data_IF_684699890243
#
_entry.id   IF_684699890243
#
_cell.length_a   1.000
_cell.length_b   1.000
_cell.length_c   1.000
_cell.angle_alpha   90.00
_cell.angle_beta   90.00
_cell.angle_gamma   90.00
#
_symmetry.space_group_name_H-M   'P 1'
#
loop_
_entity.id
_entity.type
_entity.pdbx_description
1 polymer ?
#
# COMPACT_ATOMS: atom_id res chain seq x y z
N UNK A 1 19.73 -30.13 4.76
CA UNK A 1 18.69 -31.72 4.92
C UNK A 1 18.08 -31.43 6.17
N UNK A 2 17.80 -30.61 6.80
CA UNK A 2 17.22 -30.51 7.81
C UNK A 2 16.23 -29.05 7.98
N UNK A 3 15.53 -28.25 7.02
CA UNK A 3 14.63 -27.02 7.30
C UNK A 3 13.18 -27.47 6.57
N UNK A 4 12.44 -28.73 6.89
CA UNK A 4 11.14 -29.00 6.03
C UNK A 4 10.48 -30.13 6.88
N UNK A 5 10.62 -29.66 8.21
CA UNK A 5 9.66 -30.71 9.34
C UNK A 5 9.35 -29.64 10.01
N UNK A 6 8.87 -28.54 9.99
CA UNK A 6 8.33 -27.30 10.69
C UNK A 6 6.56 -27.03 10.50
N UNK A 7 6.10 -27.44 9.79
CA UNK A 7 4.69 -26.65 8.98
C UNK A 7 3.75 -27.62 9.15
N UNK A 8 3.51 -28.73 10.06
CA UNK A 8 2.51 -29.24 10.51
C UNK A 8 2.25 -29.34 12.58
N UNK A 9 3.38 -28.78 12.83
CA UNK A 9 3.40 -28.07 14.66
C UNK A 9 2.83 -27.02 14.53
N UNK A 10 2.74 -26.05 13.93
CA UNK A 10 2.28 -24.65 14.76
C UNK A 10 1.12 -24.55 15.53
N UNK A 11 -0.05 -25.44 15.02
CA UNK A 11 -1.58 -25.34 15.55
C UNK A 11 -1.74 -25.50 17.35
N UNK A 12 -0.70 -25.36 17.76
CA UNK A 12 -1.50 -26.24 19.06
C UNK A 12 -0.57 -25.55 20.36
N UNK A 13 0.09 -24.29 19.99
CA UNK A 13 0.71 -23.38 21.41
C UNK A 13 0.21 -21.99 21.52
N UNK A 14 -0.69 -21.77 21.14
CA UNK A 14 -1.29 -20.55 21.45
C UNK A 14 -2.92 -20.81 22.19
N UNK A 15 -3.49 -21.50 22.30
CA UNK A 15 -4.91 -21.43 23.00
C UNK A 15 -5.19 -20.04 24.09
N UNK A 16 -4.91 -19.32 22.86
CA UNK A 16 -5.88 -18.27 23.66
C UNK A 16 -7.46 -18.17 23.96
N UNK A 17 -7.80 -17.18 25.00
CA UNK A 17 -9.22 -17.64 25.52
C UNK A 17 -10.04 -17.04 24.16
N UNK A 18 -11.03 -18.01 23.73
CA UNK A 18 -11.84 -17.39 22.22
C UNK A 18 -13.02 -16.55 23.39
N UNK A 19 -12.64 -15.39 23.32
CA UNK A 19 -13.08 -13.96 23.68
C UNK A 19 -13.99 -13.81 22.45
N UNK A 20 -15.16 -14.41 22.05
CA UNK A 20 -16.16 -14.46 20.91
C UNK A 20 -16.50 -12.55 20.72
N UNK A 21 -15.19 -11.73 20.40
CA UNK A 21 -15.74 -10.78 20.04
C UNK A 21 -16.99 -10.07 19.34
N UNK A 22 -18.05 -9.86 19.25
CA UNK A 22 -18.85 -9.09 17.83
C UNK A 22 -18.56 -8.00 17.81
N UNK A 23 -18.35 -7.78 16.05
CA UNK A 23 -18.21 -6.74 15.43
C UNK A 23 -19.33 -6.37 14.76
N UNK A 24 -19.34 -5.07 14.76
CA UNK A 24 -20.30 -4.79 13.58
C UNK A 24 -20.14 -3.22 12.68
N UNK A 25 -20.50 -2.83 11.54
CA UNK A 25 -19.67 -1.53 11.18
C UNK A 25 -21.27 -0.65 11.55
N UNK A 26 -21.21 0.18 11.89
CA UNK A 26 -21.98 1.61 12.31
C UNK A 26 -21.62 2.67 11.71
N UNK A 27 -22.09 3.40 10.59
CA UNK A 27 -21.87 4.60 9.60
C UNK A 27 -19.96 4.17 9.58
N UNK A 28 -20.22 3.37 8.92
CA UNK A 28 -18.39 3.18 8.34
C UNK A 28 -17.57 2.92 9.70
N UNK A 29 -17.78 2.66 10.70
CA UNK A 29 -16.98 2.60 11.73
C UNK A 29 -17.13 1.20 12.44
N UNK A 30 -15.66 0.40 12.41
CA UNK A 30 -16.33 -1.10 12.92
C UNK A 30 -16.20 -0.85 14.60
N UNK A 31 -17.72 -0.91 14.93
CA UNK A 31 -17.37 -1.35 16.59
C UNK A 31 -17.41 -2.40 17.14
N UNK A 32 -16.55 -2.68 18.43
CA UNK A 32 -15.96 -3.94 19.00
C UNK A 32 -17.27 -3.88 20.41
N UNK A 33 -17.81 -5.08 20.54
CA UNK A 33 -19.08 -5.26 21.67
C UNK A 33 -18.34 -6.98 22.45
N UNK A 34 -18.32 -7.25 23.47
CA UNK A 34 -17.56 -7.86 24.23
C UNK A 34 -18.53 -9.23 24.08
N UNK A 35 -19.32 -8.86 24.02
CA UNK A 35 -20.65 -10.47 23.56
C UNK A 35 -21.81 -9.56 22.68
N UNK A 36 -22.65 -10.44 21.64
CA UNK A 36 -23.99 -10.25 21.03
C UNK A 36 -24.99 -9.25 21.95
N UNK A 37 -24.90 -9.50 22.99
CA UNK A 37 -25.83 -8.69 24.04
C UNK A 37 -26.02 -7.33 24.79
N UNK A 38 -23.90 -7.28 24.61
CA UNK A 38 -23.61 -5.97 25.17
C UNK A 38 -23.65 -4.55 24.12
N UNK A 39 -23.86 -3.95 24.79
CA UNK A 39 -24.13 -2.26 23.60
C UNK A 39 -23.02 -1.67 24.64
N UNK A 40 -22.24 -2.06 24.94
CA UNK A 40 -20.76 -0.75 25.37
C UNK A 40 -20.00 -1.38 24.63
N UNK A 41 -18.94 -0.17 24.12
CA UNK A 41 -18.20 -0.31 22.76
C UNK A 41 -16.70 -0.54 23.82
N UNK A 42 -15.85 -1.22 23.46
CA UNK A 42 -14.48 -1.80 23.82
C UNK A 42 -13.47 -0.76 23.71
N UNK A 43 -13.49 -0.05 22.60
CA UNK A 43 -12.54 0.60 22.37
C UNK A 43 -13.62 1.85 21.19
N UNK A 44 -13.78 2.76 21.77
CA UNK A 44 -14.73 4.17 21.56
C UNK A 44 -13.46 4.71 20.70
N UNK A 45 -14.10 5.54 19.43
CA UNK A 45 -13.19 5.86 18.63
C UNK A 45 -14.32 7.56 18.53
N UNK A 46 -13.35 8.74 18.27
CA UNK A 46 -13.80 10.14 18.00
C UNK A 46 -15.36 9.98 17.15
N UNK A 47 -15.98 10.62 16.99
CA UNK A 47 -16.88 10.85 15.64
C UNK A 47 -16.40 11.68 14.85
N UNK A 48 -16.73 11.11 13.26
CA UNK A 48 -16.68 12.55 12.21
C UNK A 48 -17.04 13.68 12.10
N UNK A 49 -18.09 14.00 12.90
CA UNK A 49 -17.95 15.54 13.36
C UNK A 49 -17.17 15.95 14.25
N UNK A 50 -16.97 15.65 15.45
CA UNK A 50 -15.74 15.96 16.06
C UNK A 50 -14.50 16.24 15.24
N UNK A 51 -13.83 15.23 14.47
CA UNK A 51 -12.94 15.45 13.72
C UNK A 51 -12.56 16.17 12.81
N UNK A 52 -14.29 16.72 12.01
CA UNK A 52 -14.13 17.44 11.04
C UNK A 52 -14.03 18.76 11.56
N UNK A 53 -14.74 19.08 12.90
CA UNK A 53 -15.05 20.14 13.80
C UNK A 53 -13.31 20.62 14.25
N UNK A 54 -12.69 19.57 14.88
CA UNK A 54 -11.08 19.45 14.81
C UNK A 54 -10.35 20.06 13.89
N UNK A 55 -10.62 19.69 12.65
CA UNK A 55 -9.50 19.75 11.47
C UNK A 55 -10.42 21.64 10.99
N UNK A 56 -11.76 21.55 11.12
CA UNK A 56 -11.96 23.11 10.58
C UNK A 56 -10.98 24.24 11.97
N UNK A 57 -11.04 23.46 13.27
CA UNK A 57 -10.02 24.19 14.26
C UNK A 57 -8.23 24.49 13.43
N UNK A 58 -8.08 23.46 13.58
CA UNK A 58 -6.22 23.41 12.75
C UNK A 58 -6.04 24.52 11.36
N UNK A 59 -7.34 24.05 10.90
CA UNK A 59 -7.07 25.02 9.62
C UNK A 59 -7.54 26.52 9.58
N UNK A 60 -8.10 26.74 10.51
CA UNK A 60 -8.42 28.38 11.18
C UNK A 60 -7.03 28.61 12.04
N UNK A 61 -6.28 28.24 12.40
CA UNK A 61 -5.20 28.39 13.17
C UNK A 61 -3.89 28.14 12.15
N UNK A 62 -3.88 27.50 11.20
CA UNK A 62 -3.09 27.88 10.20
C UNK A 62 -3.25 28.88 9.13
N UNK A 63 -4.23 28.95 8.70
CA UNK A 63 -4.80 30.59 8.24
C UNK A 63 -4.56 31.75 9.28
N UNK A 64 -4.31 31.51 10.17
CA UNK A 64 -3.80 33.00 10.92
C UNK A 64 -2.58 33.35 10.74
N UNK A 65 -2.61 34.92 10.36
CA UNK A 65 -1.40 35.52 9.87
C UNK A 65 -0.13 35.66 10.81
N UNK A 66 -0.47 35.92 11.98
CA UNK A 66 0.20 36.30 13.16
C UNK A 66 1.24 34.89 13.89
N UNK A 67 0.41 33.65 14.19
CA UNK A 67 0.72 32.33 13.94
C UNK A 67 1.93 32.18 12.97
N UNK A 68 1.63 32.49 10.97
CA UNK A 68 2.39 31.92 10.17
C UNK A 68 3.14 32.89 10.37
N UNK A 69 3.44 34.11 10.50
CA UNK A 69 4.64 34.89 10.45
C UNK A 69 5.71 34.29 11.81
N UNK A 70 5.14 33.60 13.60
CA UNK A 70 6.24 33.41 13.97
C UNK A 70 6.92 32.19 13.56
N UNK A 71 5.67 31.56 12.95
CA UNK A 71 6.39 29.85 12.67
C UNK A 71 7.09 30.45 11.61
N UNK A 72 7.17 31.02 10.55
CA UNK A 72 8.28 31.75 9.39
C UNK A 72 9.15 32.07 9.89
N UNK A 73 9.31 32.53 10.87
CA UNK A 73 10.52 33.13 11.48
C UNK A 73 11.47 32.32 12.53
N UNK A 74 10.75 31.31 13.10
CA UNK A 74 11.33 29.93 14.15
C UNK A 74 11.76 28.90 12.90
N UNK A 75 11.47 28.91 11.88
CA UNK A 75 11.92 28.07 10.66
C UNK A 75 13.22 28.67 10.38
N UNK A 76 13.30 29.92 9.99
CA UNK A 76 14.33 30.42 9.37
C UNK A 76 15.42 30.57 10.58
N UNK A 77 15.18 30.72 11.83
CA UNK A 77 15.90 31.37 12.77
C UNK A 77 16.38 29.32 12.99
N UNK A 78 15.71 28.00 12.84
CA UNK A 78 16.27 26.62 13.40
C UNK A 78 17.24 26.86 11.73
N UNK A 79 16.50 27.12 10.71
CA UNK A 79 17.84 26.90 9.60
C UNK A 79 19.20 27.42 9.80
N UNK A 80 19.34 28.63 10.30
CA UNK A 80 20.26 29.48 10.36
C UNK A 80 21.14 28.96 11.88
N UNK A 81 20.31 28.32 12.40
CA UNK A 81 21.24 27.93 13.97
C UNK A 81 21.68 26.35 13.32
N UNK A 82 21.12 25.86 12.72
CA UNK A 82 22.05 24.43 12.05
C UNK A 82 23.20 24.93 11.00
N UNK A 83 23.06 25.67 9.60
CA UNK A 83 24.41 26.31 9.09
C UNK A 83 25.48 26.91 10.05
N UNK A 84 24.82 27.92 11.58
CA UNK A 84 26.00 27.68 12.24
C UNK A 84 26.59 26.92 12.95
N UNK A 85 25.83 25.63 13.14
CA UNK A 85 26.36 24.46 13.79
C UNK A 85 27.66 23.67 12.84
N UNK A 86 27.13 23.94 11.30
CA UNK A 86 28.10 23.14 10.74
C UNK A 86 29.28 24.00 10.45
N UNK A 87 29.20 25.12 10.47
CA UNK A 87 29.88 26.06 10.35
C UNK A 87 31.43 26.18 11.31
N UNK A 88 30.87 25.76 12.47
CA UNK A 88 31.24 25.32 13.91
C UNK A 88 31.85 23.61 14.08
N UNK A 89 31.03 23.13 13.62
CA UNK A 89 31.44 21.46 14.37
C UNK A 89 31.65 20.74 13.09
N UNK A 90 31.42 21.07 11.88
CA UNK A 90 31.58 19.88 11.11
C UNK A 90 32.80 19.32 10.80
N UNK A 91 34.22 19.79 11.10
CA UNK A 91 35.43 18.79 11.44
C UNK A 91 35.30 17.87 12.37
N UNK A 92 34.48 18.47 13.61
CA UNK A 92 34.69 17.72 14.97
C UNK A 92 33.53 16.22 14.45
N UNK A 93 32.47 16.62 14.02
CA UNK A 93 31.70 15.53 13.01
C UNK A 93 32.44 14.70 11.83
N UNK A 94 33.52 15.31 11.19
CA UNK A 94 34.14 14.29 9.82
C UNK A 94 35.43 13.46 11.04
N UNK A 95 35.85 13.80 12.06
CA UNK A 95 36.50 13.20 13.07
C UNK A 95 35.79 11.85 13.76
N UNK A 96 34.49 12.33 14.09
CA UNK A 96 34.03 11.49 14.95
C UNK A 96 33.89 10.41 14.17
N UNK A 97 33.04 10.37 12.94
CA UNK A 97 32.92 10.11 11.51
C UNK A 97 33.99 8.82 11.27
N UNK A 98 35.48 9.71 11.67
CA UNK A 98 36.77 8.68 10.92
C UNK A 98 36.93 7.91 11.99
N UNK A 99 36.35 8.28 13.28
CA UNK A 99 37.00 7.72 14.73
C UNK A 99 36.04 6.58 14.71
N UNK A 100 34.83 5.99 14.03
CA UNK A 100 33.95 4.70 14.08
C UNK A 100 34.23 3.79 12.66
N UNK A 101 35.06 3.12 13.02
CA UNK A 101 35.57 2.16 11.42
C UNK A 101 34.71 0.99 11.26
N UNK A 102 34.68 0.64 10.29
CA UNK A 102 33.70 -0.30 9.26
C UNK A 102 32.27 0.61 8.94
N UNK A 103 32.07 1.84 9.70
CA UNK A 103 30.42 2.59 9.63
C UNK A 103 30.87 3.77 8.49
N UNK A 104 30.97 3.38 7.21
CA UNK A 104 30.77 4.27 6.13
C UNK A 104 29.30 4.44 5.53
N UNK A 105 29.00 5.37 4.36
CA UNK A 105 27.42 4.95 3.63
C UNK A 105 27.03 3.67 2.99
N UNK A 106 27.98 2.81 2.80
CA UNK A 106 27.84 1.50 2.41
C UNK A 106 27.30 0.80 3.34
N UNK A 107 28.11 0.63 4.54
CA UNK A 107 27.74 -0.20 5.79
C UNK A 107 26.61 0.23 6.50
N UNK A 108 25.88 1.33 6.76
CA UNK A 108 24.99 1.80 7.25
C UNK A 108 23.48 1.51 6.42
N UNK A 109 22.76 0.66 7.58
CA UNK A 109 21.08 -0.04 6.93
C UNK A 109 20.88 1.31 6.87
N UNK A 110 19.95 1.04 5.20
CA UNK A 110 19.06 2.19 4.94
C UNK A 110 17.51 1.24 4.13
N UNK A 111 16.94 2.23 4.80
CA UNK A 111 15.44 1.99 4.45
C UNK A 111 14.88 2.84 3.35
N UNK A 112 14.28 1.94 2.02
CA UNK A 112 13.34 2.89 1.47
C UNK A 112 12.35 2.58 1.37
N UNK A 113 11.71 3.93 2.43
CA UNK A 113 10.33 4.10 2.97
C UNK A 113 9.03 4.02 1.85
N UNK A 114 9.84 4.07 0.64
CA UNK A 114 8.53 5.10 -0.23
C UNK A 114 8.95 4.49 -1.83
N UNK A 115 8.26 2.84 -1.78
CA UNK A 115 8.37 2.41 -3.23
C UNK A 115 7.13 1.91 -3.42
N UNK A 116 6.13 1.83 -4.51
CA UNK A 116 5.47 1.17 -4.68
C UNK A 116 6.01 0.03 -5.45
N UNK A 117 5.47 -1.46 -5.71
CA UNK A 117 5.83 -2.76 -5.57
C UNK A 117 5.92 -2.91 -7.54
N UNK A 118 4.93 -2.46 -8.39
CA UNK A 118 5.22 -2.58 -9.27
C UNK A 118 6.24 -1.47 -10.13
N UNK A 119 7.08 -0.75 -9.25
CA UNK A 119 7.96 -0.06 -9.97
C UNK A 119 9.65 -0.21 -8.95
N UNK A 120 10.03 -1.22 -8.25
CA UNK A 120 10.80 -1.31 -7.41
C UNK A 120 11.55 -2.27 -8.39
N UNK A 121 11.53 -2.58 -9.63
CA UNK A 121 12.46 -3.06 -10.44
C UNK A 121 13.22 -2.07 -11.50
N UNK A 122 14.60 -2.29 -11.51
CA UNK A 122 15.45 -1.24 -12.41
C UNK A 122 14.51 -2.11 -14.02
N UNK A 123 13.86 -0.39 -15.12
CA UNK A 123 14.32 -0.89 -16.41
C UNK A 123 14.79 -1.86 -16.82
N UNK A 124 16.16 -1.68 -16.85
CA UNK A 124 16.92 -2.67 -17.41
C UNK A 124 16.52 -4.48 -17.04
N UNK A 125 16.21 -4.39 -15.83
CA UNK A 125 15.89 -5.88 -15.40
C UNK A 125 15.06 -5.92 -15.85
N UNK A 126 13.36 -5.24 -15.64
CA UNK A 126 12.39 -5.94 -16.16
C UNK A 126 12.69 -5.96 -17.88
N UNK A 127 12.91 -5.31 -18.82
CA UNK A 127 13.36 -5.64 -19.66
C UNK A 127 13.63 -7.00 -20.45
N UNK A 128 15.23 -6.64 -19.56
CA UNK A 128 15.52 -8.63 -19.52
C UNK A 128 14.97 -10.29 -19.26
N UNK A 129 13.66 -9.68 -18.09
CA UNK A 129 13.02 -10.92 -17.74
C UNK A 129 11.86 -10.93 -18.80
N UNK A 130 10.99 -9.76 -19.30
CA UNK A 130 10.62 -10.05 -20.35
C UNK A 130 10.78 -10.85 -21.63
N UNK A 131 11.93 -10.36 -22.42
CA UNK A 131 12.75 -11.24 -23.27
C UNK A 131 13.06 -12.44 -22.87
N UNK A 132 13.44 -12.94 -21.30
CA UNK A 132 13.80 -13.98 -20.86
C UNK A 132 12.58 -14.84 -21.68
N UNK A 133 11.15 -14.66 -20.74
CA UNK A 133 10.11 -15.23 -20.96
C UNK A 133 9.78 -15.28 -22.52
N UNK A 134 9.72 -14.57 -23.16
CA UNK A 134 9.30 -14.89 -24.60
C UNK A 134 10.14 -15.59 -25.36
N UNK A 135 11.04 -16.12 -25.00
CA UNK A 135 12.32 -16.87 -25.82
C UNK A 135 12.03 -18.51 -25.04
N UNK A 136 11.74 -18.88 -23.23
CA UNK A 136 11.93 -19.31 -22.74
C UNK A 136 10.26 -20.19 -22.78
N UNK A 137 9.65 -19.70 -22.58
CA UNK A 137 8.00 -19.83 -22.48
C UNK A 137 6.91 -19.37 -23.69
N UNK A 138 6.99 -18.91 -24.81
CA UNK A 138 6.51 -18.00 -25.97
C UNK A 138 5.21 -18.71 -25.89
N UNK A 139 4.47 -20.18 -25.99
CA UNK A 139 3.57 -21.02 -26.23
C UNK A 139 2.79 -20.94 -24.52
N UNK A 140 3.02 -19.88 -23.60
CA UNK A 140 1.84 -20.15 -22.55
C UNK A 140 0.60 -18.95 -22.81
N UNK A 141 -0.18 -19.22 -22.33
CA UNK A 141 -1.61 -18.44 -22.32
C UNK A 141 -1.49 -17.80 -21.11
N UNK A 142 -1.48 -16.50 -21.67
CA UNK A 142 -1.57 -15.13 -20.55
C UNK A 142 -2.32 -14.75 -20.48
N UNK A 143 -3.31 -14.40 -21.50
CA UNK A 143 -4.36 -13.47 -21.60
C UNK A 143 -5.91 -13.95 -22.46
N UNK A 144 -7.02 -13.72 -21.80
CA UNK A 144 -8.39 -13.60 -22.34
C UNK A 144 -9.03 -13.05 -22.86
N UNK A 145 -9.11 -12.06 -24.48
CA UNK A 145 -9.90 -11.18 -24.71
C UNK A 145 -10.24 -11.43 -25.77
N UNK A 146 -11.47 -10.75 -26.43
CA UNK A 146 -11.96 -11.29 -27.56
C UNK A 146 -12.69 -12.28 -27.60
N UNK A 147 -13.26 -12.70 -26.53
CA UNK A 147 -13.28 -14.66 -26.62
C UNK A 147 -12.41 -15.62 -26.70
N UNK A 148 -11.10 -15.01 -27.59
CA UNK A 148 -9.95 -16.25 -27.24
C UNK A 148 -8.58 -16.02 -26.47
N UNK A 149 -8.43 -16.94 -25.94
CA UNK A 149 -6.78 -17.18 -24.94
C UNK A 149 -6.00 -16.81 -26.08
N UNK A 150 -5.07 -16.30 -25.85
CA UNK A 150 -3.30 -15.63 -26.73
C UNK A 150 -2.53 -16.31 -25.23
N UNK A 151 -1.55 -16.72 -26.47
CA UNK A 151 -0.53 -16.94 -25.97
C UNK A 151 0.70 -15.77 -25.56
N UNK A 152 1.51 -15.98 -24.92
CA UNK A 152 2.50 -14.80 -25.21
C UNK A 152 3.47 -14.41 -26.20
N UNK A 153 3.22 -15.04 -27.19
CA UNK A 153 3.83 -15.07 -28.95
C UNK A 153 2.65 -14.76 -29.48
N UNK A 154 1.99 -14.80 -29.13
CA UNK A 154 0.51 -13.94 -29.69
C UNK A 154 0.26 -13.11 -29.56
N UNK A 155 0.23 -12.18 -28.04
CA UNK A 155 0.26 -10.97 -27.94
C UNK A 155 1.21 -10.03 -28.24
N UNK A 156 2.18 -10.85 -28.41
CA UNK A 156 3.42 -10.09 -28.71
C UNK A 156 3.46 -9.78 -30.74
N UNK A 157 3.04 -10.60 -30.92
CA UNK A 157 2.68 -10.46 -32.65
C UNK A 157 1.49 -9.60 -33.07
N UNK A 158 0.09 -9.83 -32.21
CA UNK A 158 -0.85 -8.64 -32.13
C UNK A 158 -0.42 -6.78 -32.02
N UNK A 159 0.39 -6.56 -31.21
CA UNK A 159 1.17 -5.59 -30.80
C UNK A 159 2.26 -5.11 -31.99
N UNK A 160 2.71 -6.29 -32.69
CA UNK A 160 3.26 -5.67 -33.42
C UNK A 160 4.79 -5.63 -33.47
N UNK A 161 4.97 -6.57 -32.47
CA UNK A 161 6.52 -5.89 -31.54
C UNK A 161 7.34 -7.47 -31.04
N UNK A 162 8.29 -7.30 -31.75
CA UNK A 162 9.54 -8.37 -31.78
C UNK A 162 10.29 -8.28 -30.54
N UNK A 163 10.20 -9.54 -29.90
CA UNK A 163 11.62 -9.57 -28.54
C UNK A 163 12.84 -8.82 -29.35
N UNK A 164 13.24 -8.37 -30.47
CA UNK A 164 14.72 -8.05 -30.61
C UNK A 164 14.02 -6.31 -30.71
N UNK A 165 13.26 -6.22 -30.83
CA UNK A 165 12.64 -4.24 -31.22
C UNK A 165 12.38 -3.82 -29.82
N UNK A 166 12.25 -4.79 -28.75
CA UNK A 166 12.10 -3.98 -27.35
C UNK A 166 13.23 -3.73 -26.71
N UNK A 167 13.42 -2.30 -26.40
CA UNK A 167 14.05 -1.09 -26.04
C UNK A 167 13.18 -0.87 -24.92
N UNK A 168 14.54 -0.13 -24.27
CA UNK A 168 14.35 0.50 -22.81
C UNK A 168 13.36 1.68 -23.21
N UNK A 169 13.06 2.41 -24.08
CA UNK A 169 13.15 3.91 -24.74
C UNK A 169 11.46 3.24 -25.15
N UNK A 170 11.35 2.59 -25.40
CA UNK A 170 9.45 1.71 -25.60
C UNK A 170 9.20 1.41 -24.54
N UNK A 171 9.27 0.65 -23.82
CA UNK A 171 9.08 0.36 -22.26
C UNK A 171 8.27 1.72 -21.35
N UNK A 172 8.89 2.87 -21.82
CA UNK A 172 8.37 4.57 -21.58
C UNK A 172 8.36 4.26 -20.08
N UNK A 173 8.93 3.11 -19.16
CA UNK A 173 8.44 3.26 -17.60
C UNK A 173 9.87 3.95 -16.84
N UNK A 174 10.21 5.47 -17.17
CA UNK A 174 10.48 6.54 -17.10
C UNK A 174 10.36 7.27 -15.39
N UNK A 175 10.66 7.27 -14.87
CA UNK A 175 9.88 7.97 -13.65
C UNK A 175 10.58 9.65 -13.77
N UNK A 176 9.71 10.08 -14.30
CA UNK A 176 10.38 11.60 -14.45
C UNK A 176 9.63 12.63 -13.40
N UNK A 177 10.57 13.75 -12.79
CA UNK A 177 9.95 14.43 -12.14
C UNK A 177 8.36 14.96 -12.10
N UNK A 178 7.91 15.14 -13.58
CA UNK A 178 6.91 14.73 -13.57
C UNK A 178 5.31 13.71 -13.03
N UNK A 179 6.20 12.73 -12.96
CA UNK A 179 5.27 11.32 -12.09
C UNK A 179 5.12 11.51 -10.83
N UNK A 180 5.92 11.94 -9.98
CA UNK A 180 5.81 12.37 -8.88
C UNK A 180 4.42 12.69 -8.39
N UNK A 181 3.81 13.98 -8.90
CA UNK A 181 2.74 14.71 -8.54
C UNK A 181 1.09 13.88 -9.34
N UNK A 182 0.92 12.60 -9.99
CA UNK A 182 0.33 12.50 -10.63
C UNK A 182 0.18 10.49 -10.64
N UNK A 183 -1.11 10.23 -9.22
CA UNK A 183 -0.79 8.82 -9.66
C UNK A 183 -1.81 7.50 -10.55
N UNK A 184 -2.09 8.79 -11.40
CA UNK A 184 -3.24 8.72 -12.38
C UNK A 184 -2.63 8.25 -13.86
N UNK A 185 -1.02 9.11 -13.95
CA UNK A 185 -0.22 9.18 -15.05
C UNK A 185 0.64 8.00 -14.21
N UNK A 186 0.81 7.95 -13.13
CA UNK A 186 1.69 6.81 -12.73
C UNK A 186 1.57 5.27 -13.00
N UNK A 187 0.15 5.12 -12.83
CA UNK A 187 -0.53 4.02 -13.61
C UNK A 187 0.11 4.23 -14.64
N UNK A 188 -0.42 4.61 -15.54
CA UNK A 188 -0.76 5.12 -17.16
C UNK A 188 1.24 4.73 -17.72
N UNK A 189 1.90 5.24 -16.54
CA UNK A 189 3.48 5.51 -17.05
C UNK A 189 4.34 3.57 -17.10
N UNK A 190 3.82 3.33 -15.56
CA UNK A 190 3.92 1.62 -15.63
C UNK A 190 2.76 0.87 -16.50
N UNK A 191 2.36 1.37 -17.83
CA UNK A 191 2.22 0.05 -19.10
C UNK A 191 3.15 -0.14 -20.00
N UNK A 192 3.92 -1.03 -19.72
CA UNK A 192 4.98 -1.62 -20.76
C UNK A 192 4.37 -1.20 -22.40
N UNK A 193 5.14 -0.32 -22.73
CA UNK A 193 4.75 -0.19 -24.19
C UNK A 193 3.65 0.85 -24.73
N UNK A 194 3.19 1.37 -23.04
CA UNK A 194 1.96 2.38 -22.90
C UNK A 194 0.47 1.30 -23.80
N UNK A 195 0.50 -0.07 -23.57
CA UNK A 195 0.00 -0.95 -23.58
C UNK A 195 -0.52 -1.63 -22.45
N UNK A 196 -1.63 -1.32 -21.79
CA UNK A 196 -2.39 -2.06 -20.68
C UNK A 196 -2.21 -3.61 -20.74
N UNK A 197 -2.08 -4.01 -21.76
CA UNK A 197 -2.06 -5.64 -22.19
C UNK A 197 -0.80 -6.88 -21.45
N UNK A 198 0.27 -5.74 -21.46
CA UNK A 198 1.72 -6.34 -21.04
C UNK A 198 1.92 -5.87 -19.61
N UNK A 199 1.23 -4.71 -19.08
CA UNK A 199 1.08 -4.37 -17.87
C UNK A 199 0.48 -4.93 -17.05
N UNK A 200 -1.00 -5.92 -17.56
CA UNK A 200 -1.77 -6.92 -16.78
C UNK A 200 -0.76 -8.10 -16.75
N UNK A 201 -0.05 -8.68 -18.12
CA UNK A 201 0.65 -9.95 -17.72
C UNK A 201 1.46 -9.81 -16.55
N UNK A 202 2.56 -9.12 -16.76
CA UNK A 202 4.06 -8.59 -16.01
C UNK A 202 3.92 -7.71 -14.71
N UNK A 203 2.85 -6.85 -14.98
CA UNK A 203 3.14 -5.96 -13.19
C UNK A 203 1.69 -5.80 -12.79
N UNK A 204 0.65 -7.41 -12.55
CA UNK A 204 -0.36 -7.09 -11.79
C UNK A 204 -0.35 -8.85 -11.55
N UNK A 205 -0.95 -8.92 -9.63
CA UNK A 205 -1.27 -10.20 -9.74
C UNK A 205 -2.36 -10.53 -9.70
N UNK A 206 -3.58 -9.99 -9.61
CA UNK A 206 -4.84 -10.48 -10.54
C UNK A 206 -4.69 -10.58 -12.06
N UNK A 207 -4.45 -11.51 -12.36
CA UNK A 207 -4.50 -11.74 -13.70
C UNK A 207 -4.64 -13.66 -14.20
N UNK A 208 -4.70 -13.58 -15.63
CA UNK A 208 -4.97 -15.20 -15.89
C UNK A 208 -3.69 -16.00 -15.34
N UNK A 209 -3.04 -15.76 -15.37
CA UNK A 209 -1.95 -16.83 -14.44
C UNK A 209 -1.76 -16.07 -13.02
N UNK A 210 -2.27 -16.01 -12.33
CA UNK A 210 -2.72 -15.56 -11.34
C UNK A 210 -1.35 -15.15 -10.66
N UNK A 211 -0.85 -14.18 -11.53
CA UNK A 211 0.41 -13.23 -10.98
C UNK A 211 1.51 -13.90 -10.95
N UNK A 212 2.14 -15.07 -11.68
CA UNK A 212 2.89 -15.84 -11.94
C UNK A 212 3.97 -15.11 -12.17
N UNK A 213 4.32 -14.46 -13.50
CA UNK A 213 5.49 -13.83 -13.74
C UNK A 213 5.92 -12.25 -12.72
N UNK A 214 4.65 -11.79 -12.37
CA UNK A 214 5.27 -11.11 -11.27
C UNK A 214 5.62 -11.57 -9.47
N UNK A 215 5.34 -12.50 -9.95
CA UNK A 215 5.84 -13.08 -8.64
C UNK A 215 7.20 -13.78 -8.86
N UNK A 216 7.59 -14.10 -9.67
CA UNK A 216 8.80 -14.68 -10.26
C UNK A 216 9.85 -13.39 -10.08
N UNK A 217 9.16 -12.34 -10.58
CA UNK A 217 10.67 -11.18 -10.76
C UNK A 217 10.29 -10.45 -9.44
N UNK A 218 9.18 -10.53 -8.64
CA UNK A 218 9.55 -10.32 -7.46
C UNK A 218 10.61 -11.09 -6.60
N UNK A 219 10.77 -12.27 -6.71
CA UNK A 219 12.03 -13.22 -6.11
C UNK A 219 13.14 -12.50 -6.88
N UNK A 220 13.78 -12.15 -7.90
CA UNK A 220 14.73 -11.69 -8.55
C UNK A 220 15.15 -10.97 -7.91
N UNK A 221 13.84 -9.42 -7.42
CA UNK A 221 14.51 -8.71 -6.77
C UNK A 221 14.38 -9.21 -5.30
N UNK A 222 13.81 -9.70 -4.39
CA UNK A 222 13.86 -10.15 -3.19
C UNK A 222 15.63 -10.37 -3.23
N UNK A 223 16.15 -11.31 -3.95
CA UNK A 223 17.76 -11.94 -3.92
C UNK A 223 18.43 -10.72 -4.36
N UNK A 224 18.86 -9.69 -5.31
CA UNK A 224 19.25 -8.82 -5.01
C UNK A 224 19.37 -7.89 -3.70
N UNK A 225 18.41 -7.99 -3.74
CA UNK A 225 18.17 -7.13 -2.09
C UNK A 225 18.47 -7.98 -0.95
N UNK A 226 18.33 -9.32 -0.34
CA UNK A 226 19.38 -10.13 0.63
C UNK A 226 20.86 -10.14 0.15
N UNK A 227 21.50 -10.09 -1.09
CA UNK A 227 22.64 -9.98 -1.68
C UNK A 227 23.29 -8.22 -1.12
N UNK A 228 22.22 -7.77 -1.00
CA UNK A 228 22.55 -5.92 -0.83
C UNK A 228 22.08 -5.82 0.94
N UNK A 229 22.88 -6.76 1.55
CA UNK A 229 23.09 -6.73 3.09
C UNK A 229 21.94 -5.74 4.05
N UNK A 230 22.39 -4.04 3.77
CA UNK A 230 22.13 -2.96 4.36
C UNK A 230 21.01 -1.97 3.81
N UNK A 231 20.31 -2.75 2.06
CA UNK A 231 19.57 -1.85 2.00
C UNK A 231 18.09 -2.83 2.03
N UNK A 232 17.34 -2.26 2.67
CA UNK A 232 16.00 -2.51 3.05
C UNK A 232 14.93 -1.52 2.50
N UNK A 233 13.18 -2.27 2.23
CA UNK A 233 12.55 -1.79 1.59
C UNK A 233 11.50 -1.92 2.24
N UNK A 234 10.14 -0.93 2.02
CA UNK A 234 8.99 -1.05 2.37
C UNK A 234 7.88 -0.74 0.97
N UNK A 235 7.67 -2.15 0.43
CA UNK A 235 7.16 -2.21 -0.37
C UNK A 235 5.17 -1.92 -0.54
N UNK A 236 4.64 -1.04 -1.36
CA UNK A 236 3.51 -0.93 -1.04
C UNK A 236 2.83 -1.80 -2.78
N UNK A 237 1.77 -2.46 -1.87
CA UNK A 237 0.68 -3.17 -2.98
C UNK A 237 -0.63 -2.57 -2.81
N UNK A 238 -1.36 -3.01 -3.64
CA UNK A 238 -2.58 -2.51 -3.91
C UNK A 238 -3.95 -3.49 -3.46
N UNK A 239 -4.45 -2.44 -2.57
CA UNK A 239 -6.02 -3.19 -2.53
C UNK A 239 -6.87 -2.25 -2.94
N UNK A 240 -8.07 -2.54 -3.87
CA UNK A 240 -8.44 -1.51 -4.36
C UNK A 240 -10.65 -1.60 -3.27
N UNK A 241 -10.20 -2.34 -2.83
CA UNK A 241 -11.90 -2.42 -2.22
C UNK A 241 -12.67 -2.65 -2.76
N UNK A 242 -12.72 -3.32 -4.31
CA UNK A 242 -14.11 -3.46 -5.28
C UNK A 242 -14.73 -4.53 -5.12
N UNK A 243 -14.25 -6.01 -4.18
CA UNK A 243 -14.48 -7.13 -3.15
C UNK A 243 -13.88 -7.26 -2.42
N UNK A 244 -14.38 -8.36 -1.32
CA UNK A 244 -14.09 -8.87 -0.18
C UNK A 244 -13.12 -9.59 -0.20
N UNK A 245 -13.14 -10.44 -1.69
CA UNK A 245 -11.85 -11.42 -1.10
C UNK A 245 -10.69 -11.23 -2.14
N UNK A 246 -10.52 -9.86 -2.42
CA UNK A 246 -9.19 -9.13 -3.32
C UNK A 246 -8.50 -9.53 -1.88
N UNK A 247 -8.11 -9.37 -0.73
CA UNK A 247 -7.44 -9.60 1.02
C UNK A 247 -7.01 -11.06 0.53
N UNK A 248 -8.47 -11.94 0.50
CA UNK A 248 -7.67 -13.39 0.26
C UNK A 248 -7.08 -13.77 -0.73
N UNK A 249 -7.32 -13.13 -2.09
CA UNK A 249 -6.88 -13.47 -3.20
C UNK A 249 -5.41 -13.06 -3.51
N UNK A 250 -4.93 -11.94 -2.66
CA UNK A 250 -3.14 -11.11 -2.26
C UNK A 250 -2.77 -11.85 -1.33
N UNK A 251 -3.46 -12.58 -0.20
CA UNK A 251 -2.86 -13.50 0.68
C UNK A 251 -2.30 -14.54 0.37
N UNK A 252 -2.91 -15.40 -1.16
CA UNK A 252 -2.85 -16.59 -1.47
C UNK A 252 -1.58 -16.15 -2.62
N UNK A 253 -1.35 -14.99 -3.08
CA UNK A 253 -0.26 -15.10 -3.70
C UNK A 253 0.37 -14.82 -2.92
N UNK A 254 0.78 -14.14 -2.19
CA UNK A 254 1.93 -14.03 -1.05
C UNK A 254 2.48 -14.94 -1.04
N UNK A 255 1.59 -16.07 -0.09
CA UNK A 255 2.01 -17.38 0.44
C UNK A 255 2.40 -18.50 -0.74
N UNK A 256 1.53 -18.47 -1.61
CA UNK A 256 1.40 -19.77 -2.76
C UNK A 256 3.25 -19.34 -3.44
N UNK A 257 3.39 -18.16 -3.64
CA UNK A 257 4.80 -17.63 -3.91
C UNK A 257 6.07 -17.54 -3.07
N UNK A 258 5.65 -17.67 -1.84
CA UNK A 258 6.56 -17.85 -0.62
C UNK A 258 7.34 -16.18 -0.77
N UNK A 259 6.64 -15.59 -1.44
CA UNK A 259 7.05 -13.69 -0.93
C UNK A 259 7.63 -13.25 0.37
N UNK A 260 8.41 -13.81 0.79
CA UNK A 260 9.37 -13.00 1.93
C UNK A 260 10.43 -13.04 1.90
N UNK A 261 11.05 -11.78 2.38
CA UNK A 261 12.34 -11.32 2.40
C UNK A 261 12.94 -10.79 3.93
N UNK A 262 13.43 -10.82 4.68
CA UNK A 262 14.07 -9.96 5.84
C UNK A 262 14.11 -8.75 5.36
N UNK A 263 14.65 -8.34 4.50
CA UNK A 263 14.81 -7.05 4.11
C UNK A 263 13.28 -6.04 3.62
N UNK A 264 12.10 -6.82 3.41
CA UNK A 264 11.30 -6.33 3.08
C UNK A 264 9.72 -6.46 3.74
N UNK A 265 9.02 -5.67 3.93
CA UNK A 265 7.58 -5.04 4.93
C UNK A 265 6.91 -4.68 3.60
N UNK A 266 5.56 -5.17 3.88
CA UNK A 266 4.49 -4.40 3.18
C UNK A 266 3.77 -3.40 3.75
N UNK A 267 3.12 -2.50 2.79
CA UNK A 267 2.21 -1.78 3.21
C UNK A 267 0.91 -1.77 1.83
N UNK A 268 -0.19 -1.00 2.64
CA UNK A 268 -1.29 -2.08 2.04
C UNK A 268 -2.06 -0.49 1.35
N UNK A 269 -1.87 -0.21 -0.26
CA UNK A 269 -2.15 1.03 -0.78
C UNK A 269 -3.43 0.73 -1.11
N UNK A 270 -4.33 1.88 -0.65
CA UNK A 270 -5.89 2.14 -1.37
C UNK A 270 -5.76 3.37 -1.89
N UNK A 271 -5.91 3.17 -2.92
CA UNK A 271 -6.40 3.93 -4.22
C UNK A 271 -8.02 4.71 -4.35
N UNK A 272 -8.28 6.24 -4.06
CA UNK A 272 -9.59 7.20 -4.12
C UNK A 272 -9.81 7.23 -4.97
N UNK A 273 -10.59 6.26 -5.33
CA UNK A 273 -10.48 5.95 -7.04
C UNK A 273 -12.62 5.57 -7.06
N UNK A 274 -12.84 5.88 -5.46
CA UNK A 274 -14.79 5.33 -5.58
C UNK A 274 -15.37 6.05 -6.53
N UNK A 275 -15.30 6.88 -7.22
CA UNK A 275 -16.03 7.62 -8.33
C UNK A 275 -16.13 6.56 -9.95
N UNK A 276 -14.70 6.01 -10.08
CA UNK A 276 -14.60 5.30 -10.77
C UNK A 276 -15.46 3.87 -10.70
N UNK A 277 -15.36 3.10 -9.69
CA UNK A 277 -16.00 2.18 -9.20
C UNK A 277 -17.75 2.19 -9.49
N UNK A 278 -18.46 3.31 -8.66
CA UNK A 278 -19.37 4.20 -8.50
C UNK A 278 -20.00 3.88 -10.08
N UNK A 279 -19.80 4.62 -11.03
CA UNK A 279 -19.73 4.80 -12.83
C UNK A 279 -19.93 3.56 -12.91
N UNK A 280 -18.53 2.70 -13.08
CA UNK A 280 -19.37 1.33 -13.24
C UNK A 280 -20.12 0.22 -12.62
N UNK A 281 -20.67 0.74 -11.58
CA UNK A 281 -21.72 -0.13 -10.72
C UNK A 281 -21.15 -1.25 -10.08
N UNK A 282 -20.35 -1.07 -9.66
CA UNK A 282 -19.16 -1.98 -9.01
C UNK A 282 -19.37 -2.05 -7.29
N UNK A 283 -19.70 -0.47 -6.85
CA UNK A 283 -20.22 -0.10 -5.74
C UNK A 283 -21.22 0.63 -5.58
N UNK A 284 -22.36 0.40 -4.28
CA UNK A 284 -23.11 1.16 -4.58
C UNK A 284 -22.94 2.63 -3.06
N UNK A 285 -22.66 2.42 -2.19
CA UNK A 285 -22.00 3.71 -1.58
C UNK A 285 -20.63 3.43 -0.81
N UNK A 286 -20.20 4.60 -0.64
CA UNK A 286 -18.80 4.42 0.18
C UNK A 286 -18.85 3.53 1.27
N UNK A 287 -19.69 3.08 1.59
CA UNK A 287 -20.20 2.12 2.94
C UNK A 287 -19.57 0.52 1.88
N UNK A 288 -19.52 0.43 1.19
CA UNK A 288 -19.14 -1.17 0.49
C UNK A 288 -17.31 -0.84 0.41
N UNK A 289 -17.21 0.26 0.25
CA UNK A 289 -15.50 0.31 0.19
C UNK A 289 -14.91 -0.10 0.98
N UNK A 290 -15.40 0.44 2.33
CA UNK A 290 -14.78 0.45 3.69
C UNK A 290 -16.00 -1.05 3.88
N UNK A 291 -16.55 -1.58 3.87
CA UNK A 291 -16.94 -3.27 4.31
C UNK A 291 -15.92 -4.28 3.32
N UNK A 292 -15.48 -4.19 2.34
CA UNK A 292 -14.77 -4.66 1.44
C UNK A 292 -12.85 -4.72 1.40
N UNK A 293 -13.04 -3.54 2.25
CA UNK A 293 -11.43 -2.98 2.72
C UNK A 293 -11.31 -3.88 4.71
N UNK A 294 -12.54 -3.22 5.24
CA UNK A 294 -11.78 -3.50 6.99
C UNK A 294 -12.46 -4.91 7.57
N UNK A 295 -13.75 -4.97 6.90
CA UNK A 295 -14.55 -6.42 7.49
C UNK A 295 -13.50 -7.53 7.70
N UNK A 296 -12.68 -8.29 6.25
CA UNK A 296 -12.05 -9.20 5.80
C UNK A 296 -10.65 -9.43 7.17
N UNK A 297 -9.91 -8.06 7.31
CA UNK A 297 -9.41 -7.53 8.14
C UNK A 297 -10.07 -7.76 9.79
N UNK A 298 -11.05 -7.43 10.08
CA UNK A 298 -11.76 -8.01 11.52
C UNK A 298 -11.97 -9.33 11.59
N UNK A 299 -12.75 -10.00 10.65
CA UNK A 299 -12.75 -11.29 10.22
C UNK A 299 -11.75 -12.36 10.68
N UNK A 300 -10.86 -12.02 10.16
CA UNK A 300 -8.92 -12.66 10.56
C UNK A 300 -8.44 -12.06 11.79
N UNK A 301 -8.52 -11.37 12.47
CA UNK A 301 -8.51 -11.15 13.87
C UNK A 301 -9.15 -11.52 15.10
N UNK A 302 -10.63 -11.63 14.70
CA UNK A 302 -11.25 -12.45 15.55
C UNK A 302 -11.14 -14.04 15.44
N UNK A 303 -10.72 -14.46 14.49
CA UNK A 303 -10.97 -16.02 14.24
C UNK A 303 -9.35 -16.17 13.31
N UNK A 304 -8.27 -16.78 13.71
CA UNK A 304 -7.59 -16.09 12.33
C UNK A 304 -7.71 -17.35 11.43
N UNK A 305 -8.53 -18.87 11.91
CA UNK A 305 -8.91 -19.81 11.23
C UNK A 305 -9.67 -19.73 9.61
N UNK A 306 -10.25 -18.43 9.67
CA UNK A 306 -10.97 -18.15 8.90
C UNK A 306 -10.48 -17.77 7.23
N UNK A 307 -8.87 -16.85 7.82
CA UNK A 307 -8.26 -16.33 6.49
C UNK A 307 -7.08 -16.95 6.89
N UNK A 308 -6.72 -18.30 6.82
CA UNK A 308 -5.15 -18.55 7.37
C UNK A 308 -3.86 -18.11 6.10
N UNK A 309 -4.17 -17.76 5.17
CA UNK A 309 -3.17 -16.75 4.56
C UNK A 309 -3.14 -15.99 4.52
N UNK A 310 -4.33 -15.00 4.97
CA UNK A 310 -4.26 -13.40 5.30
C UNK A 310 -3.69 -13.08 6.34
N UNK A 311 -3.63 -14.16 7.81
CA UNK A 311 -3.29 -14.35 8.98
C UNK A 311 -2.31 -13.88 8.91
N UNK A 312 -0.90 -14.71 8.22
CA UNK A 312 0.35 -15.14 8.07
C UNK A 312 0.62 -13.92 6.78
N UNK A 313 -0.02 -13.47 6.15
CA UNK A 313 0.58 -12.22 5.30
C UNK A 313 0.25 -11.17 6.09
N UNK A 314 -0.45 -11.11 7.16
CA UNK A 314 -0.57 -9.85 8.00
C UNK A 314 0.57 -9.38 9.12
N UNK A 315 1.34 -10.45 9.25
CA UNK A 315 2.57 -10.64 9.98
C UNK A 315 3.38 -9.57 9.25
N UNK A 316 3.76 -9.62 7.95
CA UNK A 316 4.53 -8.78 7.13
C UNK A 316 4.00 -7.30 6.73
N UNK A 317 2.52 -7.36 6.85
CA UNK A 317 2.22 -5.36 6.93
C UNK A 317 2.42 -4.92 8.17
N UNK A 318 2.95 -3.49 7.94
CA UNK A 318 3.24 -2.80 8.61
C UNK A 318 3.02 -1.37 8.87
N UNK A 319 1.73 -1.11 7.34
CA UNK A 319 1.13 -0.11 7.26
C UNK A 319 0.00 -0.02 6.11
N UNK A 320 -0.65 1.03 6.19
CA UNK A 320 -1.79 1.31 5.22
C UNK A 320 -1.69 2.67 4.40
N UNK A 321 -1.91 3.01 3.68
CA UNK A 321 -1.85 4.31 2.83
C UNK A 321 -2.48 4.52 1.64
N UNK A 322 -3.15 5.86 1.64
CA UNK A 322 -3.71 6.30 1.14
C UNK A 322 -3.58 7.05 -0.24
N UNK A 323 -4.12 6.48 -1.55
CA UNK A 323 -3.24 7.09 -3.05
C UNK A 323 -3.81 7.54 -3.52
N UNK A 324 -3.64 8.87 -4.42
CA UNK A 324 -4.50 9.47 -5.83
C UNK A 324 -4.10 10.37 -6.09
N UNK A 325 -4.16 11.39 -7.39
CA UNK A 325 -3.56 12.31 -8.02
C UNK A 325 -4.23 13.43 -6.84
N UNK A 326 -3.74 13.97 -6.17
CA UNK A 326 -3.85 15.18 -5.22
C UNK A 326 -4.09 16.68 -5.80
N UNK A 327 -3.59 16.41 -6.88
CA UNK A 327 -3.52 18.03 -8.05
C UNK A 327 -5.22 17.79 -8.60
N UNK A 328 -6.13 16.64 -8.06
CA UNK A 328 -7.62 16.89 -8.50
C UNK A 328 -8.34 17.83 -7.68
N UNK A 329 -9.19 18.77 -8.42
CA UNK A 329 -10.00 19.36 -7.45
C UNK A 329 -11.02 18.82 -6.53
N UNK A 330 -10.92 18.63 -5.06
CA UNK A 330 -12.10 18.13 -3.93
C UNK A 330 -12.68 19.40 -3.66
N UNK A 331 -14.21 19.27 -3.39
CA UNK A 331 -14.85 19.92 -2.35
C UNK A 331 -14.37 19.79 -0.63
N UNK A 332 -13.58 20.96 -0.37
CA UNK A 332 -13.55 20.79 1.28
C UNK A 332 -14.41 20.26 1.93
N UNK A 333 -14.65 19.13 2.96
CA UNK A 333 -15.59 18.72 3.73
C UNK A 333 -15.88 19.79 4.98
N UNK A 334 -17.35 19.92 5.27
CA UNK A 334 -18.32 20.63 5.91
C UNK A 334 -18.20 19.48 7.24
N UNK A 335 -18.40 20.00 7.92
CA UNK A 335 -18.52 19.80 9.62
C UNK A 335 -19.42 18.56 9.73
N UNK A 336 -20.80 18.54 9.26
CA UNK A 336 -21.68 17.74 8.93
C UNK A 336 -21.63 17.28 7.18
N UNK A 337 -20.57 16.25 7.45
CA UNK A 337 -20.83 14.91 6.18
C UNK A 337 -21.45 14.38 6.52
N UNK A 338 -22.57 13.84 5.24
CA UNK A 338 -23.31 12.38 5.31
C UNK A 338 -22.30 11.62 5.39
N UNK A 339 -23.05 9.99 6.21
CA UNK A 339 -22.46 9.04 6.62
C UNK A 339 -22.04 7.90 4.84
N UNK A 340 -21.51 7.23 5.59
CA UNK A 340 -20.82 6.07 4.46
C UNK A 340 -21.76 5.56 3.28
N UNK A 341 -22.68 5.00 3.65
CA UNK A 341 -23.71 4.75 3.73
C UNK A 341 -24.79 5.67 2.50
N UNK A 342 -24.93 7.12 3.51
CA UNK A 342 -25.89 7.71 2.65
C UNK A 342 -24.70 8.15 1.55
N UNK A 343 -23.22 8.34 1.26
CA UNK A 343 -22.26 8.43 0.21
C UNK A 343 -22.63 7.62 -0.80
N UNK A 344 -23.99 7.93 -1.59
CA UNK A 344 -24.13 7.31 -2.82
C UNK A 344 -23.89 7.97 -4.16
N UNK A 345 -23.37 9.50 -4.42
CA UNK A 345 -23.41 10.27 -5.42
C UNK A 345 -22.24 10.02 -5.98
N UNK A 346 -22.19 10.14 -7.22
CA UNK A 346 -20.56 9.83 -7.77
C UNK A 346 -19.64 10.46 -7.71
N UNK A 347 -19.90 11.55 -7.09
CA UNK A 347 -17.97 12.10 -6.69
C UNK A 347 -17.38 11.55 -5.79
N UNK A 348 -15.96 11.66 -5.72
CA UNK A 348 -14.99 11.00 -4.86
C UNK A 348 -15.53 11.48 -3.27
N UNK A 349 -14.94 11.09 -2.62
CA UNK A 349 -15.37 11.64 -1.14
C UNK A 349 -14.03 12.67 -1.11
N UNK A 350 -13.73 13.93 -0.33
CA UNK A 350 -12.77 14.54 0.31
C UNK A 350 -11.61 13.39 0.42
N UNK A 351 -10.33 13.79 0.79
CA UNK A 351 -9.27 13.17 1.30
C UNK A 351 -9.63 12.90 2.67
N UNK A 352 -9.70 13.87 3.37
CA UNK A 352 -10.03 13.97 4.99
C UNK A 352 -10.96 13.11 5.58
N UNK A 353 -12.03 12.70 4.67
CA UNK A 353 -13.25 11.93 4.87
C UNK A 353 -12.56 10.67 4.75
N UNK A 354 -11.88 9.95 3.47
CA UNK A 354 -10.96 8.97 3.38
C UNK A 354 -10.01 8.39 4.78
N UNK A 355 -9.39 9.52 4.86
CA UNK A 355 -7.95 9.39 5.96
C UNK A 355 -9.22 9.42 7.66
N UNK A 356 -10.47 10.08 7.32
CA UNK A 356 -11.09 9.64 9.14
C UNK A 356 -11.64 8.27 9.08
N UNK A 357 -12.19 7.49 8.18
CA UNK A 357 -12.74 6.41 8.09
C UNK A 357 -11.62 5.49 8.16
N UNK A 358 -10.77 5.63 7.73
CA UNK A 358 -9.74 5.06 7.25
C UNK A 358 -8.97 4.48 8.84
N UNK A 359 -8.87 5.77 9.43
CA UNK A 359 -8.18 5.89 10.37
C UNK A 359 -9.00 5.58 11.47
N UNK A 360 -10.20 5.45 12.11
CA UNK A 360 -11.30 5.27 12.73
C UNK A 360 -11.18 3.61 12.69
N UNK A 361 -11.48 3.10 11.49
CA UNK A 361 -11.14 1.54 11.47
C UNK A 361 -9.97 0.41 11.78
N UNK A 362 -8.86 1.49 11.35
CA UNK A 362 -7.63 1.29 11.54
C UNK A 362 -7.25 1.17 13.04
N UNK A 363 -8.13 2.34 13.76
CA UNK A 363 -7.54 2.41 15.30
C UNK A 363 -8.63 1.30 16.11
N UNK A 364 -9.39 0.85 16.04
CA UNK A 364 -10.62 -0.29 16.40
C UNK A 364 -9.82 -1.50 15.90
N UNK A 365 -9.32 -1.69 15.04
CA UNK A 365 -8.55 -2.81 14.40
C UNK A 365 -7.29 -3.15 15.07
N UNK A 366 -6.51 -2.11 15.16
CA UNK A 366 -5.27 -2.23 15.80
C UNK A 366 -5.51 -2.35 17.31
N UNK A 367 -6.24 -1.52 18.23
CA UNK A 367 -6.54 -2.13 19.41
C UNK A 367 -6.87 -3.55 19.65
N UNK A 368 -7.73 -4.07 18.75
CA UNK A 368 -8.23 -5.59 18.82
C UNK A 368 -7.43 -6.43 18.66
N UNK A 369 -6.14 -5.87 17.79
CA UNK A 369 -4.86 -6.52 17.30
C UNK A 369 -3.93 -6.61 18.16
N UNK A 370 -3.84 -5.82 19.18
CA UNK A 370 -3.07 -5.30 20.30
C UNK A 370 -3.09 -6.27 21.15
N UNK A 371 -4.61 -5.88 21.76
CA UNK A 371 -5.15 -6.82 23.06
C UNK A 371 -4.63 -8.32 22.75
N UNK A 372 -4.87 -8.85 21.80
CA UNK A 372 -4.54 -10.24 20.66
C UNK A 372 -3.32 -10.75 20.77
N UNK A 373 -2.18 -9.82 21.36
CA UNK A 373 -0.88 -9.77 20.77
C UNK A 373 -0.54 -10.14 19.18
N UNK A 374 -1.08 -9.35 18.59
CA UNK A 374 -0.98 -9.59 16.92
C UNK A 374 -0.23 -8.28 16.20
N UNK A 375 0.08 -8.69 15.17
CA UNK A 375 1.24 -7.05 14.37
C UNK A 375 0.04 -6.23 14.24
N UNK A 376 0.28 -4.88 14.45
CA UNK A 376 -0.50 -3.65 14.04
C UNK A 376 -0.38 -3.14 12.80
N UNK A 377 -1.33 -2.32 12.30
CA UNK A 377 -0.99 -1.72 11.25
C UNK A 377 -0.97 -0.09 10.85
N UNK A 378 0.06 0.30 10.79
CA UNK A 378 0.62 2.22 10.96
C UNK A 378 -0.24 2.80 9.81
N UNK A 379 -1.27 3.73 10.00
CA UNK A 379 -1.95 4.60 8.95
C UNK A 379 -0.83 5.59 8.66
N UNK A 380 -0.29 5.71 7.01
CA UNK A 380 1.13 6.17 6.37
C UNK A 380 0.82 6.84 5.49
N UNK A 381 -0.30 7.89 4.88
CA UNK A 381 -1.14 8.16 3.94
C UNK A 381 0.10 9.09 3.52
N UNK A 382 -0.52 8.92 1.57
CA UNK A 382 0.57 9.94 0.62
C UNK A 382 -0.31 11.09 1.31
N UNK A 383 0.27 12.22 1.10
CA UNK A 383 -0.22 13.47 1.86
C UNK A 383 0.42 14.55 1.08
N UNK A 384 0.66 15.62 0.39
CA UNK A 384 0.88 17.48 0.21
C UNK A 384 2.14 16.86 -0.99
N UNK A 385 1.83 15.85 -1.46
CA UNK A 385 2.21 15.89 -2.90
C UNK A 385 1.98 16.86 -4.17
N UNK A 386 0.45 17.16 -4.31
CA UNK A 386 -0.39 18.02 -5.30
C UNK A 386 -0.75 18.83 -5.10
N UNK A 387 -0.40 20.40 -5.27
CA UNK A 387 -1.10 21.40 -4.88
C UNK A 387 -2.05 21.88 -6.03
#
# INVERSE_FOLDING_TARGET
MRIMTGYTYICLKYCFPFFQHHFEMVDGVVHLYPSKDSKERLFPVADATTFFTDMHYILRVLAAGDIRTVCHHRLNLLEQKFNLHLMVNADRELLAQKAAPHRDFYNVRKVDTHVHHSACMNQKHLLRFIKSKLKKEPDEVVIFRDGTYLTLKEVFESLDLTGYDLNVDLLDVHADKSTFHRFDKFNLKYNPCGQSRLREIFLKQDNLIQGRFLAELTKEVFADLEASKYQMAEYRISIYGRKKSEWDQMASWIVNNELYSENVVWLIQIPRIYNVYREMGTINSFQNLLDNIFLPLFEVTVDPSSHPQLHVFLEQVVGLDLVDDESKPERRPTKHMPTPEQWTNVFNPAYAYYVYYCYANLYTLNKLRDSKGMTTIKLRPHCGEGW
#
